data_IF_834096016029
#
_entry.id   IF_834096016029
#
_cell.length_a   1.000
_cell.length_b   1.000
_cell.length_c   1.000
_cell.angle_alpha   90.00
_cell.angle_beta   90.00
_cell.angle_gamma   90.00
#
_symmetry.space_group_name_H-M   'P 1'
#
loop_
_entity.id
_entity.type
_entity.pdbx_description
1 polymer ?
#
# COMPACT_ATOMS: atom_id res chain seq x y z
N UNK A 1 -19.02 -3.88 -7.70
CA UNK A 1 -18.57 -4.71 -7.08
C UNK A 1 -18.14 -3.98 -5.60
N UNK A 2 -18.54 -5.09 -3.98
CA UNK A 2 -18.96 -4.40 -3.28
C UNK A 2 -17.27 -3.25 -2.78
N UNK A 3 -17.64 -2.28 -2.41
CA UNK A 3 -16.08 -1.22 -1.70
C UNK A 3 -15.75 -2.44 -0.73
N UNK A 4 -14.46 -2.56 -1.02
CA UNK A 4 -13.52 -2.85 0.14
C UNK A 4 -13.43 -2.29 1.27
N UNK A 5 -13.79 -2.96 2.18
CA UNK A 5 -13.52 -2.15 3.55
C UNK A 5 -12.57 -3.13 4.57
N UNK A 6 -11.42 -2.23 5.17
CA UNK A 6 -10.35 -2.79 5.92
C UNK A 6 -10.60 -2.24 7.63
N UNK A 7 -10.97 -3.15 8.42
CA UNK A 7 -11.25 -3.10 9.73
C UNK A 7 -9.48 -2.57 9.87
N UNK A 8 -8.59 -1.51 10.74
CA UNK A 8 -7.53 -1.15 11.10
C UNK A 8 -7.82 -1.18 12.64
N UNK A 9 -7.36 -1.51 13.30
CA UNK A 9 -6.91 -1.81 14.76
C UNK A 9 -5.56 -1.41 14.97
N UNK A 10 -5.66 -0.30 16.17
CA UNK A 10 -4.82 0.53 16.99
C UNK A 10 -4.42 -0.44 18.31
N UNK A 11 -3.28 -1.12 17.95
CA UNK A 11 -3.43 -2.49 19.44
C UNK A 11 -3.41 -1.15 21.19
N UNK A 12 -3.86 -2.20 22.01
CA UNK A 12 -3.85 -1.16 23.30
C UNK A 12 -5.17 -0.27 23.31
N UNK A 13 -5.07 0.80 24.14
CA UNK A 13 -5.78 2.02 24.56
C UNK A 13 -6.30 1.95 25.84
N UNK A 14 -6.36 3.58 26.14
CA UNK A 14 -7.50 4.13 27.54
C UNK A 14 -6.01 3.57 28.39
N UNK A 15 -6.84 2.84 29.27
CA UNK A 15 -5.83 1.94 30.72
C UNK A 15 -5.46 0.91 30.20
N UNK A 16 -5.14 0.36 29.32
CA UNK A 16 -4.42 -0.57 28.25
C UNK A 16 -2.88 0.66 27.45
N UNK A 17 -1.97 0.29 28.30
CA UNK A 17 -0.45 1.67 27.96
C UNK A 17 0.20 0.26 26.70
N UNK A 18 -0.19 -0.38 26.76
CA UNK A 18 0.91 -2.09 26.07
C UNK A 18 2.02 -1.84 26.73
N UNK A 19 2.94 -2.14 25.77
CA UNK A 19 4.49 -2.17 26.23
C UNK A 19 4.90 -0.75 26.79
N UNK A 20 5.96 -0.37 27.62
CA UNK A 20 6.12 0.46 27.67
C UNK A 20 7.91 1.04 27.92
N UNK A 21 8.41 1.95 27.17
CA UNK A 21 10.19 1.59 27.44
C UNK A 21 9.84 3.15 27.65
N UNK A 22 10.99 3.96 28.42
CA UNK A 22 11.23 4.89 28.68
C UNK A 22 9.98 5.96 29.17
N UNK A 23 9.95 6.49 28.46
CA UNK A 23 8.71 7.59 28.45
C UNK A 23 6.96 6.82 27.36
N UNK A 24 7.71 6.06 26.36
CA UNK A 24 7.04 5.91 25.54
C UNK A 24 6.25 4.55 25.42
N UNK A 25 4.89 4.90 25.18
CA UNK A 25 4.00 3.41 25.49
C UNK A 25 3.63 3.22 23.97
N UNK A 26 3.30 2.17 23.53
CA UNK A 26 2.75 1.43 22.53
C UNK A 26 1.18 1.81 22.06
N UNK A 27 0.75 2.14 23.18
CA UNK A 27 -1.09 2.48 22.48
C UNK A 27 -1.01 3.57 21.59
N UNK A 28 0.25 4.56 21.86
CA UNK A 28 0.27 6.21 21.52
C UNK A 28 1.01 5.95 19.69
N UNK A 29 1.66 5.10 19.93
CA UNK A 29 2.46 5.25 18.66
C UNK A 29 1.50 4.12 17.20
N UNK A 30 0.80 3.06 18.06
CA UNK A 30 -0.16 2.16 17.41
C UNK A 30 -0.93 3.27 16.84
N UNK A 31 -1.62 4.47 18.01
CA UNK A 31 -3.17 4.90 17.39
C UNK A 31 -2.44 5.94 16.04
N UNK A 32 -1.30 6.16 16.24
CA UNK A 32 -1.45 7.31 15.36
C UNK A 32 -0.12 6.64 14.28
N UNK A 33 0.01 5.63 14.47
CA UNK A 33 0.70 4.41 13.05
C UNK A 33 -1.15 4.51 12.13
N UNK A 34 -1.85 3.60 13.11
CA UNK A 34 -3.14 3.47 12.24
C UNK A 34 -3.39 4.59 11.88
N UNK A 35 -3.78 5.67 12.30
CA UNK A 35 -4.50 6.45 11.33
C UNK A 35 -3.44 6.84 10.54
N UNK A 36 -2.24 7.05 10.28
CA UNK A 36 -1.28 7.46 9.55
C UNK A 36 -1.65 6.34 8.46
N UNK A 37 -1.81 4.99 8.77
CA UNK A 37 -1.81 3.82 7.67
C UNK A 37 -3.58 4.13 6.84
N UNK A 38 -4.49 4.17 7.82
CA UNK A 38 -5.64 4.99 7.43
C UNK A 38 -5.98 6.08 6.36
N UNK A 39 -5.62 6.76 6.68
CA UNK A 39 -5.22 7.97 5.35
C UNK A 39 -4.96 7.92 4.23
N UNK A 40 -4.19 6.75 3.91
CA UNK A 40 -3.28 6.55 2.95
C UNK A 40 -4.37 5.48 2.17
N UNK A 41 -5.00 4.60 3.29
CA UNK A 41 -5.33 3.81 2.30
C UNK A 41 -7.19 4.31 1.72
N UNK A 42 -7.62 5.40 2.85
CA UNK A 42 -8.74 6.04 2.31
C UNK A 42 -8.76 7.10 0.90
N UNK A 43 -7.02 7.47 0.77
CA UNK A 43 -6.88 8.24 -0.65
C UNK A 43 -6.54 7.48 -1.43
N UNK A 44 -6.31 6.18 -1.33
CA UNK A 44 -6.59 5.08 -2.35
C UNK A 44 -7.54 4.57 -3.00
N UNK A 45 -8.70 5.14 -1.78
CA UNK A 45 -10.26 4.93 -2.46
C UNK A 45 -10.51 3.39 -1.80
N UNK A 46 -9.44 2.98 -0.95
CA UNK A 46 -10.38 1.75 0.58
C UNK A 46 -11.41 2.35 1.24
N UNK A 47 -12.40 1.89 1.16
CA UNK A 47 -12.90 1.86 2.95
C UNK A 47 -11.94 1.23 4.02
N UNK A 48 -12.46 2.30 5.42
CA UNK A 48 -11.40 2.09 6.65
C UNK A 48 -12.35 2.03 7.40
N UNK A 49 -12.52 0.73 8.24
CA UNK A 49 -13.33 1.04 9.43
C UNK A 49 -12.06 1.26 10.42
N UNK A 50 -11.59 2.76 11.73
CA UNK A 50 -11.08 2.15 12.41
C UNK A 50 -11.44 1.89 13.75
N UNK A 51 -11.24 0.18 14.09
CA UNK A 51 -11.98 -0.58 15.49
C UNK A 51 -11.49 0.88 16.50
N UNK A 52 -10.66 1.58 16.59
CA UNK A 52 -11.05 2.61 17.85
C UNK A 52 -10.22 3.94 17.14
N UNK A 53 -10.58 5.21 17.35
CA UNK A 53 -10.38 6.28 16.36
C UNK A 53 -9.37 7.42 17.88
N UNK A 54 -9.54 6.99 19.00
CA UNK A 54 -8.82 7.63 20.02
C UNK A 54 -8.77 6.82 21.04
N UNK A 55 -8.19 7.48 22.56
CA UNK A 55 -7.28 6.62 23.34
C UNK A 55 -8.56 6.17 24.19
N UNK A 56 -9.02 5.53 23.75
CA UNK A 56 -9.96 4.53 24.47
C UNK A 56 -9.62 2.78 24.93
N UNK A 57 -9.96 2.56 26.01
CA UNK A 57 -9.78 0.87 25.98
C UNK A 57 -10.56 0.23 25.32
N UNK A 58 -10.46 -1.40 24.72
CA UNK A 58 -11.39 -1.93 24.25
C UNK A 58 -10.47 -3.10 24.29
N UNK A 59 -11.59 -4.61 24.84
CA UNK A 59 -10.86 -5.85 25.02
C UNK A 59 -10.31 -6.23 23.55
N UNK A 60 -9.64 -7.08 23.33
CA UNK A 60 -8.93 -7.93 21.96
C UNK A 60 -10.37 -8.63 21.52
N UNK A 61 -11.72 -8.99 22.39
CA UNK A 61 -12.67 -9.72 22.20
C UNK A 61 -13.87 -8.36 21.24
N UNK A 62 -14.02 -7.42 21.74
CA UNK A 62 -14.94 -6.56 21.50
C UNK A 62 -14.51 -5.47 20.08
N UNK A 63 -12.87 -6.05 20.09
CA UNK A 63 -12.18 -5.11 19.09
C UNK A 63 -12.25 -6.22 17.49
N UNK A 64 -12.38 -7.57 17.77
CA UNK A 64 -12.65 -8.34 16.87
C UNK A 64 -14.15 -8.21 16.73
N UNK A 65 -15.02 -8.01 17.36
CA UNK A 65 -16.59 -8.16 17.10
C UNK A 65 -16.86 -6.96 16.83
N UNK A 66 -16.31 -5.80 15.96
CA UNK A 66 -16.61 -4.41 16.01
C UNK A 66 -16.18 -4.76 14.71
N UNK A 67 -15.64 -5.36 14.64
CA UNK A 67 -14.92 -5.44 12.68
C UNK A 67 -15.68 -6.42 12.34
N UNK A 68 -16.13 -7.48 12.70
CA UNK A 68 -17.11 -8.40 11.88
C UNK A 68 -18.71 -7.73 11.21
N UNK A 69 -18.88 -6.94 12.60
CA UNK A 69 -20.38 -6.11 12.90
C UNK A 69 -20.10 -5.25 11.42
N UNK A 70 -18.65 -4.46 11.76
CA UNK A 70 -18.76 -3.62 10.04
C UNK A 70 -18.56 -4.12 9.08
N UNK A 71 -18.96 -5.43 9.02
CA UNK A 71 -18.64 -6.47 7.68
C UNK A 71 -17.33 -5.89 7.01
N UNK A 72 -16.00 -5.91 7.38
CA UNK A 72 -14.79 -5.73 6.74
C UNK A 72 -14.41 -6.63 6.00
N UNK A 73 -14.00 -6.88 5.39
CA UNK A 73 -13.41 -7.68 4.45
C UNK A 73 -12.19 -8.42 4.84
N UNK A 74 -11.33 -7.56 5.22
CA UNK A 74 -9.82 -7.83 6.19
C UNK A 74 -9.86 -6.87 7.46
N UNK A 75 -8.58 -7.72 8.49
CA UNK A 75 -8.44 -7.16 9.71
C UNK A 75 -7.03 -6.81 9.91
N UNK A 76 -6.78 -5.99 9.94
CA UNK A 76 -5.39 -5.22 9.95
C UNK A 76 -4.96 -4.93 11.64
N UNK A 77 -4.09 -5.36 12.77
CA UNK A 77 -4.03 -4.89 13.63
C UNK A 77 -2.37 -4.54 13.90
N UNK A 78 -2.48 -3.12 14.22
CA UNK A 78 -0.89 -2.74 14.51
C UNK A 78 -0.27 -2.59 16.11
N UNK A 79 0.40 -3.26 15.91
CA UNK A 79 1.51 -3.46 17.55
C UNK A 79 2.90 -2.81 17.20
N UNK A 80 3.49 -2.56 18.62
CA UNK A 80 4.58 -2.34 17.91
C UNK A 80 5.35 -3.56 19.95
N UNK A 81 6.38 -4.73 18.60
CA UNK A 81 6.96 -5.82 19.93
C UNK A 81 7.56 -5.15 20.82
N UNK A 82 7.76 -6.32 21.99
CA UNK A 82 8.51 -5.85 22.92
C UNK A 82 9.29 -7.43 23.26
N UNK A 83 10.38 -6.85 23.91
CA UNK A 83 11.63 -8.19 24.53
C UNK A 83 11.82 -8.21 25.55
N UNK A 84 12.16 -8.86 26.40
CA UNK A 84 12.62 -9.31 27.68
C UNK A 84 12.91 -8.43 28.53
N UNK A 85 14.22 -7.85 27.53
CA UNK A 85 15.54 -7.06 28.22
C UNK A 85 15.33 -5.98 26.67
N UNK A 86 15.80 -4.64 27.59
CA UNK A 86 16.18 -3.69 26.35
C UNK A 86 16.99 -3.89 25.34
N UNK A 87 16.96 -3.90 23.42
CA UNK A 87 18.10 -4.21 22.73
C UNK A 87 18.41 -5.55 22.80
N UNK A 88 17.58 -6.26 22.71
CA UNK A 88 17.68 -7.77 22.92
C UNK A 88 17.23 -8.26 21.38
N UNK A 89 16.37 -7.63 21.26
CA UNK A 89 15.35 -8.36 19.62
C UNK A 89 14.96 -6.63 18.60
N UNK A 90 15.34 -6.84 17.49
CA UNK A 90 14.92 -5.76 16.59
C UNK A 90 14.12 -6.09 14.94
N UNK A 91 13.52 -5.32 14.88
CA UNK A 91 12.61 -5.55 13.81
C UNK A 91 11.24 -6.15 13.58
N UNK A 92 10.76 -6.29 11.94
CA UNK A 92 9.56 -6.42 11.97
C UNK A 92 8.52 -7.96 11.76
N UNK A 93 7.84 -8.14 12.56
CA UNK A 93 6.87 -9.48 11.75
C UNK A 93 5.46 -9.59 12.10
N UNK A 94 5.11 -10.14 11.03
CA UNK A 94 3.62 -10.20 11.26
C UNK A 94 3.28 -11.26 11.76
N UNK A 95 1.98 -11.26 12.59
CA UNK A 95 1.30 -12.54 13.19
C UNK A 95 -0.09 -12.47 12.57
N UNK A 96 -0.06 -14.13 12.00
CA UNK A 96 -1.36 -14.70 11.74
C UNK A 96 -2.13 -15.97 12.79
N UNK A 97 -3.65 -16.13 12.58
CA UNK A 97 -4.03 -17.57 13.27
C UNK A 97 -3.03 -18.62 12.47
N UNK A 98 -3.00 -18.96 11.39
CA UNK A 98 -1.91 -20.31 10.49
C UNK A 98 -1.51 -19.18 9.44
N UNK A 99 0.11 -19.90 9.11
CA UNK A 99 0.53 -19.28 7.88
C UNK A 99 0.01 -20.18 6.39
N UNK A 100 -1.15 -19.79 6.09
CA UNK A 100 -1.89 -19.66 5.02
C UNK A 100 -2.93 -18.92 4.15
N UNK A 101 -3.02 -19.50 3.23
CA UNK A 101 -4.30 -18.62 2.00
C UNK A 101 -3.63 -17.10 2.25
N UNK A 102 -4.63 -16.31 1.78
CA UNK A 102 -4.84 -14.83 1.48
C UNK A 102 -4.01 -13.79 2.74
N UNK A 103 -4.47 -14.44 3.79
CA UNK A 103 -3.37 -13.31 5.10
C UNK A 103 -2.49 -13.80 5.26
N UNK A 104 -1.77 -14.80 4.58
CA UNK A 104 -0.21 -15.22 4.70
C UNK A 104 0.44 -14.33 3.57
N UNK A 105 -0.09 -14.14 2.57
CA UNK A 105 0.02 -13.55 1.58
C UNK A 105 -0.06 -11.80 1.97
N UNK A 106 -1.18 -11.79 2.50
CA UNK A 106 -0.94 -10.45 3.09
C UNK A 106 0.58 -10.17 4.25
N UNK A 107 0.37 -11.03 5.01
CA UNK A 107 1.62 -10.40 6.20
C UNK A 107 2.75 -10.74 5.90
N UNK A 108 3.26 -10.85 4.40
CA UNK A 108 4.91 -11.08 3.79
C UNK A 108 4.93 -10.28 2.89
N UNK A 109 3.69 -9.29 2.22
CA UNK A 109 3.91 -8.28 1.59
C UNK A 109 3.82 -6.88 2.18
N UNK A 110 3.16 -7.16 3.67
CA UNK A 110 3.36 -6.30 4.23
C UNK A 110 5.05 -5.61 4.90
N UNK A 111 5.30 -6.99 5.92
CA UNK A 111 6.76 -7.51 6.20
C UNK A 111 7.81 -6.93 5.13
N UNK A 112 7.06 -7.16 3.51
CA UNK A 112 9.03 -6.96 2.77
C UNK A 112 8.76 -5.27 2.35
N UNK A 113 7.48 -4.87 2.56
CA UNK A 113 7.41 -2.97 2.63
C UNK A 113 8.06 -3.01 3.84
N UNK A 114 8.12 -3.23 4.64
CA UNK A 114 8.59 -2.63 6.19
C UNK A 114 10.20 -2.87 6.32
N UNK A 115 10.59 -3.85 5.22
CA UNK A 115 12.18 -3.88 5.48
C UNK A 115 12.52 -3.27 4.52
N UNK A 116 12.13 -2.44 3.21
CA UNK A 116 12.32 -1.31 2.22
C UNK A 116 12.07 -0.21 3.28
N UNK A 117 11.49 0.08 4.33
CA UNK A 117 11.44 1.10 5.29
C UNK A 117 12.79 1.01 6.24
N UNK A 118 13.50 0.33 6.57
CA UNK A 118 14.20 -0.09 7.35
C UNK A 118 14.58 -0.85 8.34
N UNK A 119 13.22 -1.93 8.42
CA UNK A 119 13.62 -2.54 9.43
C UNK A 119 14.01 -4.01 9.14
N UNK A 120 14.77 -4.57 9.94
CA UNK A 120 14.72 -6.60 10.05
C UNK A 120 13.28 -6.71 9.77
N UNK A 121 13.51 -7.69 8.64
CA UNK A 121 12.09 -8.67 8.28
C UNK A 121 12.21 -9.93 9.43
N UNK A 122 11.53 -10.36 10.37
CA UNK A 122 12.08 -11.82 11.14
C UNK A 122 10.71 -12.51 9.85
N UNK A 123 9.65 -11.91 9.86
CA UNK A 123 8.84 -12.85 9.27
C UNK A 123 7.40 -13.20 9.23
N UNK A 124 6.74 -14.28 9.24
CA UNK A 124 5.37 -14.43 9.31
C UNK A 124 5.57 -15.21 10.56
N UNK A 125 4.20 -15.11 11.81
CA UNK A 125 4.56 -16.42 12.87
C UNK A 125 3.08 -16.49 13.14
N UNK A 126 3.08 -17.59 13.40
CA UNK A 126 1.84 -18.35 13.75
C UNK A 126 1.15 -17.62 15.19
N UNK A 127 0.20 -17.33 15.60
CA UNK A 127 -0.31 -16.96 16.71
C UNK A 127 -1.72 -16.83 16.90
N UNK A 128 -2.44 -18.80 16.73
CA UNK A 128 -3.58 -19.07 16.56
C UNK A 128 -4.73 -18.81 18.25
N UNK A 129 -3.73 -18.17 19.36
CA UNK A 129 -4.47 -17.99 21.10
C UNK A 129 -4.51 -16.48 20.66
N UNK A 130 -4.22 -15.69 19.62
CA UNK A 130 -4.47 -14.37 19.81
C UNK A 130 -5.68 -14.51 19.40
N UNK A 131 -6.68 -13.37 20.39
CA UNK A 131 -8.01 -13.29 20.44
C UNK A 131 -8.41 -12.53 18.66
N UNK A 132 -7.68 -11.56 18.63
CA UNK A 132 -8.15 -10.43 17.29
C UNK A 132 -7.94 -11.63 16.04
N UNK A 133 -7.14 -12.30 15.86
CA UNK A 133 -6.82 -13.22 14.91
C UNK A 133 -7.72 -14.60 14.94
N UNK A 134 -8.55 -15.00 15.80
CA UNK A 134 -8.99 -16.31 16.11
C UNK A 134 -10.55 -15.89 16.00
N UNK A 135 -11.25 -14.88 16.66
CA UNK A 135 -12.33 -14.45 16.45
C UNK A 135 -12.83 -13.46 15.10
N UNK A 136 -12.02 -12.72 14.60
CA UNK A 136 -12.11 -12.38 13.32
C UNK A 136 -12.71 -13.24 12.44
N UNK A 137 -13.53 -13.29 11.56
CA UNK A 137 -14.44 -13.86 10.86
C UNK A 137 -13.57 -14.02 9.01
N UNK A 138 -13.34 -12.39 8.96
CA UNK A 138 -12.65 -12.03 7.46
C UNK A 138 -10.95 -12.28 7.81
N UNK A 139 -10.08 -12.68 6.92
CA UNK A 139 -8.48 -12.45 6.76
C UNK A 139 -7.97 -11.55 7.85
N UNK A 140 -7.12 -11.62 8.55
CA UNK A 140 -6.54 -10.84 9.63
C UNK A 140 -5.21 -11.13 9.95
N UNK A 141 -4.35 -10.63 10.25
CA UNK A 141 -2.91 -10.12 10.67
C UNK A 141 -2.72 -9.07 11.72
N UNK A 142 -1.56 -9.27 12.47
CA UNK A 142 -1.53 -8.40 13.50
C UNK A 142 0.12 -8.17 13.02
N UNK A 143 0.27 -6.82 13.16
CA UNK A 143 1.63 -6.11 12.63
C UNK A 143 2.42 -5.63 13.76
N UNK A 144 3.50 -6.37 14.10
CA UNK A 144 4.57 -5.73 15.27
C UNK A 144 5.78 -5.13 14.17
N UNK A 145 5.01 -3.54 14.57
CA UNK A 145 5.88 -2.50 13.81
C UNK A 145 7.53 -2.07 14.38
N UNK A 146 8.59 -3.00 14.60
CA UNK A 146 9.63 -3.13 15.93
C UNK A 146 9.32 -3.02 16.96
N UNK A 147 10.60 -3.50 17.20
CA UNK A 147 10.77 -3.38 19.24
C UNK A 147 10.57 -2.00 19.58
N UNK A 148 9.37 -1.90 20.69
CA UNK A 148 9.34 -0.26 21.49
C UNK A 148 10.49 -0.94 22.69
N UNK A 149 11.11 -1.69 23.01
CA UNK A 149 12.05 -1.32 24.05
C UNK A 149 13.49 -1.42 22.95
N UNK A 150 13.84 -1.33 22.03
CA UNK A 150 14.91 -1.43 20.75
C UNK A 150 15.15 0.00 20.67
N UNK A 151 16.24 0.49 20.63
CA UNK A 151 16.76 1.79 20.39
C UNK A 151 16.93 2.21 19.13
N UNK A 152 17.42 1.02 17.83
CA UNK A 152 17.15 1.17 16.75
C UNK A 152 16.42 1.28 16.19
N UNK A 153 15.07 0.14 16.56
CA UNK A 153 13.84 0.27 15.80
C UNK A 153 12.97 1.57 16.51
N UNK A 154 13.23 2.02 17.42
CA UNK A 154 12.46 3.64 17.87
C UNK A 154 13.11 4.51 16.99
N UNK A 155 14.48 4.39 16.56
CA UNK A 155 15.13 5.65 15.98
C UNK A 155 14.69 5.39 14.17
N UNK A 156 15.03 4.22 13.75
CA UNK A 156 13.96 4.02 12.40
C UNK A 156 12.47 4.31 12.08
N UNK A 157 11.27 3.95 13.50
CA UNK A 157 10.11 4.48 13.71
C UNK A 157 9.98 6.18 13.82
N UNK A 158 10.54 6.77 14.44
CA UNK A 158 10.82 8.26 14.19
C UNK A 158 11.23 8.86 13.00
N UNK A 159 12.31 8.42 12.58
CA UNK A 159 12.75 9.37 11.46
C UNK A 159 12.75 8.70 10.23
N UNK A 160 11.83 7.36 10.04
CA UNK A 160 10.65 7.14 8.78
C UNK A 160 9.47 6.79 8.74
N UNK A 161 8.73 7.55 9.98
CA UNK A 161 7.43 7.16 10.53
C UNK A 161 6.33 7.08 9.31
N UNK A 162 6.50 8.41 8.21
CA UNK A 162 5.95 8.22 7.01
C UNK A 162 5.79 7.02 6.12
N UNK A 163 7.25 6.88 5.94
CA UNK A 163 7.68 5.88 4.97
C UNK A 163 7.26 4.13 5.52
N UNK A 164 6.88 4.13 6.65
CA UNK A 164 6.75 3.06 7.57
C UNK A 164 4.93 2.67 7.05
N UNK A 165 4.26 3.79 7.79
CA UNK A 165 2.77 4.14 7.31
C UNK A 165 2.60 3.69 5.71
N UNK A 166 3.59 4.45 5.01
CA UNK A 166 3.43 4.18 3.30
C UNK A 166 3.54 2.49 2.82
N UNK A 167 4.49 1.92 3.69
CA UNK A 167 4.98 0.79 3.81
C UNK A 167 3.66 -0.14 4.15
N UNK A 168 2.84 -0.15 5.28
CA UNK A 168 2.29 -1.27 5.76
C UNK A 168 0.48 -0.71 4.84
N UNK A 169 0.43 0.09 4.31
CA UNK A 169 -0.60 0.70 3.35
C UNK A 169 0.01 -0.13 1.88
N UNK A 170 0.89 -0.44 1.17
CA UNK A 170 1.46 -0.79 -0.19
C UNK A 170 1.26 -2.12 0.40
N UNK A 171 1.45 -2.77 1.37
CA UNK A 171 1.57 -4.34 1.19
C UNK A 171 0.12 -4.68 1.27
N UNK A 172 -0.71 -3.67 1.67
CA UNK A 172 -2.26 -3.97 2.18
C UNK A 172 -2.26 -4.08 0.51
N UNK A 173 -2.65 -2.82 -0.12
CA UNK A 173 -2.81 -2.68 -1.73
C UNK A 173 -1.96 -3.84 -2.37
N UNK A 174 -0.82 -3.93 -2.39
CA UNK A 174 -0.32 -5.21 -3.49
C UNK A 174 -1.29 -6.61 -3.16
N UNK A 175 -1.60 -6.60 -2.07
CA UNK A 175 -2.27 -7.86 -1.75
C UNK A 175 -3.91 -7.93 -2.10
N UNK A 176 -4.77 -6.86 -2.15
CA UNK A 176 -5.71 -6.73 -2.78
C UNK A 176 -5.86 -6.79 -4.31
N UNK A 177 -4.95 -5.92 -4.50
CA UNK A 177 -4.72 -5.67 -6.43
C UNK A 177 -4.27 -6.96 -6.87
N UNK A 178 -3.42 -8.12 -6.51
CA UNK A 178 -3.23 -9.39 -6.69
C UNK A 178 -4.58 -10.25 -6.97
N UNK A 179 -4.99 -10.27 -6.23
CA UNK A 179 -6.63 -11.42 -6.08
C UNK A 179 -7.29 -10.58 -7.12
N UNK A 180 -7.04 -8.95 -7.42
CA UNK A 180 -8.49 -8.74 -8.74
C UNK A 180 -7.68 -9.19 -10.21
N UNK A 181 -5.91 -9.46 -10.09
CA UNK A 181 -5.76 -9.90 -11.25
C UNK A 181 -6.26 -11.69 -11.28
N UNK A 182 -6.97 -11.94 -12.15
CA UNK A 182 -7.09 -13.29 -12.44
C UNK A 182 -6.03 -13.94 -13.71
N UNK A 183 -5.10 -14.51 -12.78
CA UNK A 183 -3.79 -14.96 -13.70
C UNK A 183 -3.78 -15.72 -14.78
N UNK A 184 -5.02 -16.24 -15.03
CA UNK A 184 -5.66 -16.73 -16.16
C UNK A 184 -5.55 -15.55 -17.66
N UNK A 185 -5.76 -14.60 -17.17
CA UNK A 185 -5.18 -13.61 -18.32
C UNK A 185 -4.03 -12.45 -18.48
N UNK A 186 -3.08 -12.87 -18.09
CA UNK A 186 -2.13 -12.46 -18.39
C UNK A 186 -1.38 -12.84 -19.79
N UNK A 187 -1.41 -11.68 -20.59
CA UNK A 187 -1.64 -12.08 -22.00
C UNK A 187 -0.25 -12.77 -22.29
N UNK A 188 0.31 -14.01 -23.39
CA UNK A 188 1.81 -14.39 -23.65
C UNK A 188 2.81 -13.82 -23.60
N UNK A 189 2.85 -12.63 -24.33
CA UNK A 189 3.68 -11.62 -24.17
C UNK A 189 4.22 -11.43 -22.97
N UNK A 190 3.51 -11.19 -21.59
CA UNK A 190 3.73 -11.15 -20.67
C UNK A 190 4.78 -12.80 -19.83
N UNK A 191 4.46 -13.46 -20.29
CA UNK A 191 5.44 -14.57 -19.62
C UNK A 191 6.53 -15.06 -20.08
N UNK A 192 6.71 -14.50 -22.03
CA UNK A 192 7.28 -14.65 -22.17
C UNK A 192 8.40 -13.39 -22.65
N UNK A 193 8.84 -12.34 -21.47
CA UNK A 193 9.66 -11.64 -21.34
C UNK A 193 10.80 -11.79 -21.52
N UNK A 194 11.92 -11.57 -21.89
CA UNK A 194 13.55 -11.95 -21.63
C UNK A 194 13.84 -11.25 -20.42
N UNK A 195 13.90 -12.05 -19.12
CA UNK A 195 15.00 -11.56 -17.99
C UNK A 195 15.67 -10.20 -18.52
N UNK A 196 15.72 -8.99 -17.44
CA UNK A 196 16.08 -7.64 -17.32
C UNK A 196 17.75 -8.42 -17.84
N UNK A 197 18.49 -8.21 -18.41
CA UNK A 197 20.01 -8.19 -18.13
C UNK A 197 20.49 -7.29 -17.41
N UNK A 198 21.18 -7.86 -16.26
CA UNK A 198 21.74 -6.85 -15.23
C UNK A 198 22.80 -6.05 -15.86
N UNK A 199 21.99 -4.61 -15.82
CA UNK A 199 23.10 -3.30 -16.09
C UNK A 199 24.10 -2.98 -15.45
N UNK A 200 25.10 -3.62 -15.88
CA UNK A 200 26.85 -3.71 -15.30
C UNK A 200 27.40 -2.01 -15.83
N UNK A 201 26.68 -1.21 -15.75
CA UNK A 201 27.37 0.46 -16.34
C UNK A 201 27.36 1.29 -14.79
N UNK A 202 28.86 1.39 -14.70
CA UNK A 202 29.66 2.60 -13.56
C UNK A 202 29.42 3.81 -14.25
N UNK A 203 28.15 4.64 -13.55
CA UNK A 203 27.91 5.66 -13.64
C UNK A 203 29.06 6.73 -12.93
N UNK A 204 29.66 7.42 -14.01
CA UNK A 204 29.96 8.68 -14.40
C UNK A 204 29.20 9.79 -14.45
N UNK A 205 29.03 10.56 -12.90
CA UNK A 205 27.64 11.84 -13.22
C UNK A 205 28.98 12.79 -13.68
N UNK A 206 28.61 13.89 -14.85
CA UNK A 206 28.95 14.80 -14.57
C UNK A 206 27.50 15.73 -13.80
N UNK A 207 28.34 16.48 -12.96
CA UNK A 207 27.41 17.70 -12.18
C UNK A 207 27.39 18.66 -13.04
N UNK A 208 26.12 18.94 -13.90
CA UNK A 208 25.62 19.99 -13.78
C UNK A 208 25.03 20.12 -14.85
N UNK A 209 23.29 19.56 -14.13
CA UNK A 209 21.66 20.53 -14.83
C UNK A 209 21.29 20.44 -13.64
N UNK A 210 21.07 21.48 -12.88
CA UNK A 210 19.90 21.72 -11.50
C UNK A 210 18.85 22.76 -11.80
N UNK A 211 18.02 22.03 -13.13
CA UNK A 211 17.00 23.01 -13.72
C UNK A 211 15.88 22.22 -13.50
N UNK A 212 14.47 22.10 -12.33
CA UNK A 212 13.27 21.34 -12.21
C UNK A 212 13.00 22.45 -13.02
N UNK A 213 11.87 21.89 -13.93
CA UNK A 213 11.00 22.47 -14.77
C UNK A 213 10.19 23.26 -13.89
N UNK A 214 9.36 24.57 -14.26
CA UNK A 214 8.65 25.12 -12.71
C UNK A 214 7.61 24.29 -13.09
N UNK A 215 6.65 23.69 -11.46
CA UNK A 215 5.52 24.10 -11.83
C UNK A 215 4.94 24.70 -12.36
N UNK A 216 3.52 24.15 -12.88
CA UNK A 216 2.47 24.72 -13.50
C UNK A 216 1.95 25.32 -12.65
N UNK A 217 1.83 26.47 -13.15
CA UNK A 217 1.12 27.51 -12.32
C UNK A 217 -0.57 27.69 -12.51
N UNK A 218 -1.29 27.00 -10.86
CA UNK A 218 -2.54 27.74 -10.58
C UNK A 218 -3.07 28.78 -11.92
N UNK A 219 -4.04 27.98 -12.88
CA UNK A 219 -5.03 28.85 -13.44
C UNK A 219 -6.10 28.85 -12.52
N UNK A 220 -6.37 30.82 -12.02
CA UNK A 220 -8.03 30.19 -11.63
C UNK A 220 -9.22 30.02 -12.31
N UNK A 221 -10.17 29.04 -12.01
CA UNK A 221 -11.32 29.18 -12.37
C UNK A 221 -11.66 27.95 -13.69
N UNK A 222 -12.07 26.79 -13.04
CA UNK A 222 -12.79 26.57 -13.67
C UNK A 222 -13.75 25.46 -12.31
N UNK A 223 -14.67 25.74 -11.51
CA UNK A 223 -15.28 25.06 -10.15
C UNK A 223 -16.31 24.29 -12.25
N UNK A 224 -15.87 22.89 -11.90
CA UNK A 224 -16.96 21.91 -12.30
C UNK A 224 -17.01 20.89 -11.37
N UNK A 225 -18.45 20.67 -10.80
CA UNK A 225 -18.60 19.91 -9.96
C UNK A 225 -18.91 18.90 -10.14
N UNK A 226 -17.74 17.94 -9.73
CA UNK A 226 -17.89 16.48 -10.67
C UNK A 226 -18.77 15.81 -9.94
N UNK A 227 -20.43 15.51 -10.77
CA UNK A 227 -21.39 15.47 -10.20
C UNK A 227 -21.14 13.28 -10.89
N UNK A 228 -21.36 12.91 -9.51
CA UNK A 228 -21.43 10.95 -9.54
C UNK A 228 -22.38 11.07 -10.64
N UNK A 229 -21.96 10.79 -11.61
CA UNK A 229 -22.82 9.74 -12.73
C UNK A 229 -22.64 8.42 -12.44
N UNK A 230 -23.57 8.08 -11.70
CA UNK A 230 -23.49 6.28 -12.24
C UNK A 230 -23.07 5.70 -13.48
N UNK A 231 -21.68 5.18 -13.39
CA UNK A 231 -20.96 4.65 -14.53
C UNK A 231 -22.27 3.63 -15.35
N UNK A 232 -22.45 3.71 -15.61
CA UNK A 232 -23.27 3.07 -17.05
C UNK A 232 -22.13 1.59 -17.13
N UNK A 233 -22.18 0.35 -16.71
CA UNK A 233 -21.58 -0.67 -17.41
C UNK A 233 -21.69 -0.14 -18.75
N UNK A 234 -20.74 -0.17 -19.64
CA UNK A 234 -20.53 0.06 -20.92
C UNK A 234 -20.21 -1.71 -21.38
N UNK A 235 -20.98 -2.38 -22.13
CA UNK A 235 -20.77 -3.34 -22.09
C UNK A 235 -20.31 -3.62 -23.65
N UNK A 236 -19.17 -3.00 -23.89
CA UNK A 236 -18.40 -2.79 -25.39
C UNK A 236 -16.84 -3.94 -24.87
N UNK A 237 -17.52 -5.71 -25.41
CA UNK A 237 -16.63 -6.29 -25.44
C UNK A 237 -14.85 -5.68 -26.09
N UNK A 238 -15.02 -5.08 -26.63
CA UNK A 238 -13.17 -4.34 -27.52
C UNK A 238 -12.95 -3.63 -26.32
N UNK A 239 -13.81 -2.40 -25.53
CA UNK A 239 -13.15 -1.48 -24.86
C UNK A 239 -12.06 -1.85 -23.85
N UNK A 240 -11.10 -1.48 -24.03
CA UNK A 240 -10.14 -1.24 -22.96
C UNK A 240 -9.93 -0.17 -22.19
N UNK A 241 -10.10 0.27 -21.13
CA UNK A 241 -9.16 1.61 -19.98
C UNK A 241 -7.99 1.11 -19.91
N UNK A 242 -7.09 2.48 -19.93
CA UNK A 242 -6.02 2.38 -19.48
C UNK A 242 -5.52 3.32 -18.75
N UNK A 243 -4.30 3.48 -18.17
CA UNK A 243 -3.79 5.09 -17.17
C UNK A 243 -2.62 4.96 -18.04
N UNK A 244 -3.34 6.69 -18.76
CA UNK A 244 -1.73 7.14 -19.07
C UNK A 244 -0.92 7.51 -18.26
N UNK A 245 0.38 8.16 -17.92
CA UNK A 245 1.20 8.32 -17.03
C UNK A 245 1.96 9.97 -18.02
N UNK A 246 2.61 9.36 -18.54
CA UNK A 246 2.74 10.36 -19.72
C UNK A 246 2.96 10.40 -20.93
N UNK A 247 3.18 11.56 -21.90
CA UNK A 247 3.09 11.62 -23.42
C UNK A 247 4.83 12.39 -23.69
N UNK A 248 5.62 11.86 -24.80
CA UNK A 248 6.85 12.53 -24.58
C UNK A 248 6.94 12.45 -26.32
N UNK A 249 7.53 13.40 -27.10
CA UNK A 249 8.25 13.75 -28.12
C UNK A 249 9.35 12.70 -28.21
N UNK A 250 10.28 12.64 -26.89
CA UNK A 250 11.32 12.02 -26.98
C UNK A 250 11.57 10.40 -26.47
N UNK A 251 11.87 9.68 -26.86
CA UNK A 251 11.42 8.12 -26.68
C UNK A 251 12.56 7.73 -25.10
N UNK A 252 13.81 8.96 -25.21
CA UNK A 252 14.03 8.60 -24.05
C UNK A 252 13.85 8.92 -22.91
N UNK A 253 12.66 9.98 -22.72
CA UNK A 253 12.04 10.17 -21.50
C UNK A 253 11.13 9.23 -21.52
N UNK A 254 10.47 8.69 -22.00
CA UNK A 254 9.24 7.78 -22.36
C UNK A 254 10.18 7.00 -21.91
N UNK A 255 11.09 6.17 -21.73
CA UNK A 255 12.02 4.79 -21.57
C UNK A 255 12.29 4.91 -20.09
N UNK A 256 13.17 6.45 -19.53
CA UNK A 256 13.01 6.51 -18.15
C UNK A 256 11.81 6.46 -17.59
N UNK A 257 10.61 7.16 -18.09
CA UNK A 257 9.25 7.12 -17.12
C UNK A 257 8.84 5.54 -17.13
N UNK A 258 8.79 4.90 -17.90
CA UNK A 258 8.73 3.71 -18.54
C UNK A 258 9.30 2.40 -17.42
N UNK A 259 10.73 2.89 -17.11
CA UNK A 259 11.71 1.96 -16.20
C UNK A 259 11.10 1.95 -14.72
N UNK A 260 11.10 3.35 -14.52
CA UNK A 260 10.79 4.41 -13.54
C UNK A 260 9.52 2.91 -12.76
N UNK A 261 8.38 3.05 -13.47
CA UNK A 261 6.78 2.51 -13.22
C UNK A 261 7.44 0.72 -13.07
N UNK A 262 7.85 0.09 -13.88
CA UNK A 262 8.15 -1.13 -13.69
C UNK A 262 9.00 -1.09 -12.63
N UNK A 263 10.17 -0.73 -12.11
CA UNK A 263 10.88 -1.18 -11.17
C UNK A 263 9.95 -0.84 -9.94
N UNK A 264 8.54 0.08 -9.77
CA UNK A 264 8.00 0.28 -8.77
C UNK A 264 7.34 -0.76 -8.79
N UNK A 265 6.90 -1.52 -9.60
CA UNK A 265 5.84 -2.64 -9.92
C UNK A 265 4.64 -3.04 -10.43
N UNK A 266 4.58 -1.56 -11.36
CA UNK A 266 3.63 -1.46 -12.50
C UNK A 266 3.66 -2.31 -13.14
N UNK A 267 2.32 -2.70 -14.14
CA UNK A 267 2.18 -3.18 -15.23
C UNK A 267 1.99 -2.14 -16.40
N UNK A 268 3.68 -1.21 -16.69
CA UNK A 268 3.58 -0.12 -18.01
C UNK A 268 3.84 -0.41 -19.08
N UNK A 269 3.90 -0.09 -19.63
CA UNK A 269 4.00 0.13 -21.21
C UNK A 269 4.07 1.16 -22.15
N UNK A 270 4.56 0.81 -23.37
CA UNK A 270 5.01 2.48 -24.12
C UNK A 270 4.23 2.02 -25.90
N UNK A 271 3.58 3.04 -25.82
CA UNK A 271 2.85 3.07 -27.15
C UNK A 271 3.65 4.34 -27.83
N UNK A 272 3.68 4.51 -29.35
CA UNK A 272 4.11 5.37 -30.12
C UNK A 272 2.59 5.43 -31.01
N UNK A 273 2.26 6.79 -30.59
CA UNK A 273 0.82 7.21 -31.59
C UNK A 273 0.71 8.88 -31.25
N UNK A 274 0.06 9.24 -32.42
CA UNK A 274 0.24 10.67 -32.88
C UNK A 274 1.25 11.20 -32.89
N UNK A 275 2.83 11.21 -33.00
CA UNK A 275 3.87 11.45 -32.71
C UNK A 275 4.49 11.43 -31.67
N UNK A 276 3.53 10.76 -30.65
CA UNK A 276 3.92 10.64 -29.47
C UNK A 276 4.77 9.44 -28.66
N UNK A 277 5.05 9.04 -28.03
CA UNK A 277 5.63 7.88 -27.03
C UNK A 277 4.56 8.52 -25.65
N UNK A 278 3.29 7.39 -25.39
CA UNK A 278 2.58 7.67 -24.68
C UNK A 278 2.57 5.85 -23.74
N UNK A 279 2.97 6.85 -22.15
CA UNK A 279 3.68 5.58 -21.60
C UNK A 279 2.15 5.14 -20.51
N UNK A 280 1.62 3.87 -20.62
CA UNK A 280 0.33 3.71 -20.00
C UNK A 280 0.50 2.17 -18.98
N UNK A 281 -0.28 2.48 -17.83
CA UNK A 281 -0.06 1.20 -17.20
C UNK A 281 -1.74 0.39 -17.05
N UNK A 282 -1.77 -0.64 -17.38
CA UNK A 282 -2.72 -1.52 -16.93
C UNK A 282 -3.58 -1.89 -18.78
N UNK A 283 -4.43 -2.51 -18.58
CA UNK A 283 -5.33 -2.38 -19.86
C UNK A 283 -6.66 -3.37 -19.31
N UNK A 284 -7.78 -2.65 -18.70
CA UNK A 284 -8.74 -3.32 -17.91
C UNK A 284 -10.18 -2.90 -18.58
N UNK A 285 -10.81 -3.92 -18.65
CA UNK A 285 -12.20 -4.30 -19.20
C UNK A 285 -13.25 -3.24 -18.42
N UNK A 286 -12.74 -2.85 -17.33
CA UNK A 286 -14.10 -2.13 -16.39
C UNK A 286 -13.55 -0.87 -15.71
N UNK A 287 -14.07 -0.06 -16.34
CA UNK A 287 -13.67 1.47 -16.19
C UNK A 287 -13.01 1.85 -14.60
N UNK A 288 -14.49 0.87 -13.48
CA UNK A 288 -13.70 1.06 -11.78
C UNK A 288 -12.31 0.50 -11.64
N UNK A 289 -11.32 -0.25 -12.65
CA UNK A 289 -10.16 -1.27 -12.07
C UNK A 289 -9.19 -0.32 -12.39
N UNK A 290 -9.68 0.88 -13.59
CA UNK A 290 -8.74 1.65 -13.91
C UNK A 290 -8.62 2.97 -13.44
N UNK A 291 -9.55 3.02 -13.00
CA UNK A 291 -9.59 4.25 -11.66
C UNK A 291 -8.98 3.91 -10.60
N UNK A 292 -9.43 2.72 -9.99
CA UNK A 292 -8.43 1.97 -8.87
C UNK A 292 -7.11 2.04 -9.17
N UNK A 293 -6.23 1.89 -10.58
CA UNK A 293 -5.00 2.13 -10.85
C UNK A 293 -4.60 2.92 -10.43
N UNK A 294 -5.15 4.40 -11.61
CA UNK A 294 -4.82 5.50 -11.18
C UNK A 294 -4.34 6.11 -10.38
N UNK A 295 -5.52 6.02 -9.07
CA UNK A 295 -5.67 6.32 -7.67
C UNK A 295 -4.16 6.10 -6.91
N UNK A 296 -3.74 4.71 -7.21
CA UNK A 296 -2.64 3.80 -7.17
C UNK A 296 -1.39 4.72 -7.34
N UNK A 297 -1.45 5.10 -8.89
CA UNK A 297 -0.13 5.91 -9.43
C UNK A 297 -0.12 6.88 -8.91
N UNK A 298 -0.92 7.91 -8.50
CA UNK A 298 -1.33 9.14 -7.82
C UNK A 298 -0.34 8.92 -6.31
N UNK A 299 -0.89 8.22 -5.51
CA UNK A 299 0.03 7.93 -4.46
C UNK A 299 1.50 7.36 -4.40
N UNK A 300 2.00 7.24 -5.76
CA UNK A 300 3.77 7.10 -6.36
C UNK A 300 3.62 8.84 -6.57
N UNK A 301 2.67 9.68 -6.45
CA UNK A 301 3.12 10.82 -7.10
C UNK A 301 3.07 11.06 -8.75
N UNK A 302 2.56 10.22 -9.63
CA UNK A 302 2.52 10.26 -11.16
C UNK A 302 1.79 10.81 -11.57
N UNK A 303 1.03 11.97 -11.89
CA UNK A 303 0.35 12.48 -12.92
C UNK A 303 -0.26 11.95 -13.90
N UNK A 304 -1.67 11.61 -13.87
CA UNK A 304 -2.12 10.13 -14.65
C UNK A 304 -3.66 10.61 -14.75
N UNK A 305 -4.39 9.93 -15.90
CA UNK A 305 -5.78 10.55 -16.58
C UNK A 305 -5.57 9.39 -17.33
N UNK A 306 -7.14 8.25 -17.57
CA UNK A 306 -7.88 7.46 -17.99
C UNK A 306 -8.07 7.31 -19.64
N UNK A 307 -7.55 6.82 -20.20
CA UNK A 307 -7.63 6.90 -21.85
C UNK A 307 -8.31 5.09 -21.99
N UNK A 308 -9.09 5.29 -23.22
CA UNK A 308 -9.90 4.04 -23.56
C UNK A 308 -9.81 3.96 -25.30
N UNK A 309 -9.60 2.78 -25.90
CA UNK A 309 -9.34 2.52 -27.59
C UNK A 309 -11.16 1.77 -27.14
#
# INVERSE_FOLDING_TARGET
MSEITIALDAGHGGSDSGAVYKSRKEKDDTLRLTRAVGQILENSGINVYYVREDDEYETPFKKATDANNAGADYFVSIHRNSSERPNQYNGVETLVYNDSGIKAVLARNINEELEKAGFKNLGVTERPNLVVLKRTKMPAVLIEAGFINDDEDNRIFDENFNKIAQAIAEGILKTLYAQDINFNEIPDYVQNMPEPEAFNGTYQGDAQDTTLPPSPATRPGMNVPYRMQNPMEDNDPEKLYRVQVGSFRDKSNAERMLNSLLMEGFPAFMIYEDGLYKVQVGAFRYLSNAIKMERRLRCFRYSTFIVYN
#
